data_IF_372303868956
#
_entry.id   IF_372303868956
#
_cell.length_a   1.000
_cell.length_b   1.000
_cell.length_c   1.000
_cell.angle_alpha   90.00
_cell.angle_beta   90.00
_cell.angle_gamma   90.00
#
_symmetry.space_group_name_H-M   'P 1'
#
loop_
_entity.id
_entity.type
_entity.pdbx_description
1 polymer ?
#
# COMPACT_ATOMS: atom_id res chain seq x y z
N UNK A 1 -7.67 -8.06 -13.28
CA UNK A 1 -7.67 -9.24 -14.09
C UNK A 1 -7.14 -10.28 -13.12
N UNK A 2 -8.07 -11.87 -12.70
CA UNK A 2 -7.25 -12.79 -12.31
C UNK A 2 -7.24 -13.59 -13.15
N UNK A 3 -5.79 -14.32 -12.79
CA UNK A 3 -6.27 -16.02 -13.75
C UNK A 3 -5.37 -16.98 -13.32
N UNK A 4 -6.22 -18.06 -13.45
CA UNK A 4 -5.77 -19.78 -12.83
C UNK A 4 -4.49 -20.31 -14.11
N UNK A 5 -3.74 -21.81 -13.23
CA UNK A 5 -2.90 -22.45 -13.79
C UNK A 5 -3.37 -22.38 -15.19
N UNK A 6 -4.96 -22.52 -15.53
CA UNK A 6 -5.22 -22.76 -17.07
C UNK A 6 -4.97 -21.54 -18.10
N UNK A 7 -5.12 -20.66 -17.19
CA UNK A 7 -5.57 -19.29 -18.37
C UNK A 7 -4.29 -19.02 -19.11
N UNK A 8 -4.82 -19.23 -20.56
CA UNK A 8 -3.91 -18.43 -21.49
C UNK A 8 -2.97 -17.39 -21.41
N UNK A 9 -1.49 -17.58 -21.26
CA UNK A 9 -1.59 -16.19 -21.37
C UNK A 9 0.07 -15.39 -22.87
N UNK A 10 -0.39 -16.54 -23.52
CA UNK A 10 0.69 -16.52 -24.90
C UNK A 10 0.23 -15.17 -25.63
N UNK A 11 -1.33 -14.77 -25.85
CA UNK A 11 -1.37 -13.82 -26.37
C UNK A 11 -1.45 -12.55 -25.33
N UNK A 12 -1.08 -12.43 -24.93
CA UNK A 12 -0.72 -11.44 -23.56
C UNK A 12 0.74 -10.48 -24.09
N UNK A 13 0.50 -9.67 -23.17
CA UNK A 13 2.08 -8.20 -23.58
C UNK A 13 2.58 -9.01 -22.52
N UNK A 14 3.98 -8.91 -22.76
CA UNK A 14 5.16 -8.83 -21.09
C UNK A 14 4.60 -8.56 -20.47
N UNK A 15 3.90 -7.21 -20.05
CA UNK A 15 3.94 -7.15 -18.47
C UNK A 15 2.41 -7.84 -18.00
N UNK A 16 1.78 -7.90 -18.82
CA UNK A 16 0.44 -9.13 -18.34
C UNK A 16 0.94 -10.25 -17.73
N UNK A 17 1.93 -10.93 -18.51
CA UNK A 17 2.55 -12.53 -18.34
C UNK A 17 3.29 -12.30 -17.38
N UNK A 18 3.99 -11.41 -16.98
CA UNK A 18 4.35 -11.35 -16.17
C UNK A 18 3.88 -10.89 -14.37
N UNK A 19 2.61 -10.36 -14.38
CA UNK A 19 1.48 -9.95 -13.41
C UNK A 19 0.55 -10.64 -13.01
N UNK A 20 -0.05 -11.43 -14.50
CA UNK A 20 -1.64 -12.32 -14.17
C UNK A 20 -1.51 -13.79 -13.28
N UNK A 21 0.09 -14.09 -13.36
CA UNK A 21 0.13 -15.34 -12.36
C UNK A 21 0.06 -15.18 -11.05
N UNK A 22 0.32 -13.39 -10.43
CA UNK A 22 0.33 -13.11 -9.08
C UNK A 22 -1.07 -12.89 -8.84
N UNK A 23 -2.31 -12.88 -9.48
CA UNK A 23 -3.72 -12.28 -9.52
C UNK A 23 -4.44 -13.84 -9.43
N UNK A 24 -4.59 -14.35 -8.37
CA UNK A 24 -5.69 -15.67 -8.78
C UNK A 24 -6.61 -15.09 -7.92
N UNK A 25 -7.85 -15.82 -8.40
CA UNK A 25 -9.25 -15.59 -7.92
C UNK A 25 -9.67 -15.28 -6.16
N UNK A 26 -9.21 -16.03 -5.60
CA UNK A 26 -9.22 -15.11 -4.23
C UNK A 26 -8.61 -14.17 -4.17
N UNK A 27 -7.61 -13.81 -4.94
CA UNK A 27 -7.21 -12.22 -4.27
C UNK A 27 -8.50 -11.13 -5.48
N UNK A 28 -9.12 -11.08 -5.96
CA UNK A 28 -9.83 -10.78 -6.56
C UNK A 28 -10.80 -10.09 -4.89
N UNK A 29 -11.32 -10.78 -4.24
CA UNK A 29 -12.16 -10.69 -3.08
C UNK A 29 -11.21 -9.49 -2.67
N UNK A 30 -10.29 -9.68 -1.87
CA UNK A 30 -9.38 -8.59 -1.08
C UNK A 30 -9.46 -7.00 -1.69
N UNK A 31 -9.53 -7.20 -3.45
CA UNK A 31 -9.24 -6.27 -4.70
C UNK A 31 -10.51 -5.91 -4.17
N UNK A 32 -11.34 -5.92 -4.48
CA UNK A 32 -12.47 -5.64 -4.36
C UNK A 32 -12.97 -4.53 -2.94
N UNK A 33 -12.62 -5.47 -2.17
CA UNK A 33 -13.11 -4.60 -1.22
C UNK A 33 -11.79 -3.72 -0.48
N UNK A 34 -10.31 -3.63 -1.45
CA UNK A 34 -9.76 -2.56 -1.36
C UNK A 34 -10.25 -1.24 -2.04
N UNK A 35 -10.91 -1.13 -2.96
CA UNK A 35 -11.56 -0.10 -3.60
C UNK A 35 -12.66 -0.02 -3.39
N UNK A 36 -13.58 -0.82 -2.40
CA UNK A 36 -14.55 0.00 -1.62
C UNK A 36 -13.79 0.47 -0.35
N UNK A 37 -12.83 0.42 0.27
CA UNK A 37 -12.28 1.20 1.11
C UNK A 37 -11.46 2.50 0.46
N UNK A 38 -11.43 2.71 -1.02
CA UNK A 38 -11.12 3.90 -1.21
C UNK A 38 -12.17 4.95 -1.42
N UNK A 39 -13.59 4.16 -2.04
CA UNK A 39 -15.05 4.82 -1.46
C UNK A 39 -15.34 5.23 -0.45
N UNK A 40 -15.02 4.75 0.64
CA UNK A 40 -15.44 5.79 2.08
C UNK A 40 -13.97 6.33 2.94
N UNK A 41 -12.78 6.38 1.91
CA UNK A 41 -11.80 7.29 2.00
C UNK A 41 -12.24 9.21 2.04
N UNK A 42 -11.94 9.87 2.66
CA UNK A 42 -12.08 10.95 2.33
C UNK A 42 -11.10 11.82 1.74
N UNK A 43 -11.39 13.02 0.92
CA UNK A 43 -10.22 13.85 0.22
C UNK A 43 -9.51 14.50 1.69
N UNK A 44 -8.26 14.69 1.06
CA UNK A 44 -7.76 15.73 1.78
C UNK A 44 -8.19 17.13 2.36
N UNK A 45 -8.09 17.38 3.52
CA UNK A 45 -8.34 18.64 3.95
C UNK A 45 -7.97 19.37 3.27
N UNK A 46 -8.69 21.19 2.89
CA UNK A 46 -8.11 22.02 2.23
C UNK A 46 -6.26 22.38 2.65
N UNK A 47 -5.73 22.73 1.64
CA UNK A 47 -4.72 23.15 1.69
C UNK A 47 -3.43 22.25 2.68
N UNK A 48 -3.76 21.13 2.56
CA UNK A 48 -2.92 19.71 3.15
C UNK A 48 -2.09 19.73 2.07
N UNK A 49 -0.54 19.92 1.91
CA UNK A 49 -0.03 18.86 1.03
C UNK A 49 -0.15 17.75 0.38
N UNK A 50 0.01 17.24 -0.77
CA UNK A 50 -0.36 15.45 -1.34
C UNK A 50 1.33 15.20 -1.19
N UNK A 51 1.59 15.03 0.14
CA UNK A 51 3.18 14.12 0.38
C UNK A 51 3.14 12.72 0.24
N UNK A 52 4.14 12.34 -0.44
CA UNK A 52 4.39 10.78 -0.04
C UNK A 52 3.87 9.65 0.97
N UNK A 53 3.83 10.51 2.01
CA UNK A 53 3.52 9.65 3.30
C UNK A 53 1.88 9.47 3.11
N UNK A 54 1.06 10.47 2.52
CA UNK A 54 -0.25 10.63 2.44
C UNK A 54 -0.73 9.45 1.05
N UNK A 55 0.09 9.78 0.58
CA UNK A 55 -0.13 8.66 -1.00
C UNK A 55 0.35 7.13 -0.28
N UNK A 56 1.45 6.70 0.75
CA UNK A 56 1.36 5.78 0.78
C UNK A 56 0.33 4.65 1.73
N UNK A 57 0.04 5.76 2.84
CA UNK A 57 -1.20 6.02 3.82
C UNK A 57 -2.49 5.59 2.79
N UNK A 58 -2.76 6.44 2.32
CA UNK A 58 -4.09 5.85 1.09
C UNK A 58 -4.25 4.51 0.76
N UNK A 59 -3.20 4.45 0.41
CA UNK A 59 -3.03 2.69 -0.60
C UNK A 59 -2.47 1.96 0.55
N UNK A 60 -2.02 2.11 1.38
CA UNK A 60 -1.59 0.97 2.51
C UNK A 60 -3.28 0.56 3.76
N UNK A 61 -3.87 2.16 4.02
CA UNK A 61 -4.82 1.76 4.55
C UNK A 61 -6.19 0.94 3.80
N UNK A 62 -5.72 1.48 2.40
CA UNK A 62 -6.77 0.17 1.51
C UNK A 62 -6.28 -1.41 1.52
N UNK A 63 -5.43 -1.32 1.57
CA UNK A 63 -4.85 -3.27 1.70
C UNK A 63 -4.68 -3.68 3.26
N UNK A 64 -4.77 -2.66 3.78
CA UNK A 64 -4.35 -3.33 5.41
C UNK A 64 -6.03 -3.62 5.83
N UNK A 65 -6.65 -2.84 5.38
CA UNK A 65 -8.54 -2.39 5.78
C UNK A 65 -9.13 -4.12 4.84
N UNK A 66 -8.80 -4.10 3.51
CA UNK A 66 -9.08 -5.40 2.85
C UNK A 66 -8.88 -6.41 3.75
N UNK A 67 -7.55 -6.32 4.03
CA UNK A 67 -6.95 -8.06 4.86
C UNK A 67 -7.41 -7.76 6.15
N UNK A 68 -8.11 -7.01 7.28
CA UNK A 68 -8.44 -6.85 8.36
C UNK A 68 -10.07 -7.57 8.39
N UNK A 69 -10.50 -7.26 6.69
CA UNK A 69 -12.28 -7.63 6.82
C UNK A 69 -12.51 -9.17 6.06
N UNK A 70 -11.53 -9.59 4.78
CA UNK A 70 -11.52 -10.68 3.75
C UNK A 70 -10.35 -12.01 4.32
N UNK A 71 -9.17 -11.39 5.51
CA UNK A 71 -7.77 -12.30 5.64
C UNK A 71 -6.56 -12.06 4.49
N UNK A 72 -5.93 -12.81 4.48
CA UNK A 72 -4.55 -12.55 3.64
C UNK A 72 -4.91 -12.66 2.18
N UNK A 73 -4.90 -11.38 1.20
CA UNK A 73 -4.98 -11.44 0.33
C UNK A 73 -3.92 -10.78 -1.02
N UNK A 74 -2.91 -10.04 -0.55
CA UNK A 74 -1.93 -9.41 -0.70
C UNK A 74 -0.39 -10.26 -0.43
N UNK A 75 -0.55 -10.78 0.35
CA UNK A 75 0.74 -11.46 1.14
C UNK A 75 1.64 -12.09 0.82
N UNK A 76 1.44 -12.63 -0.31
CA UNK A 76 2.46 -13.00 -1.34
C UNK A 76 2.51 -12.09 -2.39
N UNK A 77 2.53 -10.65 -2.71
CA UNK A 77 2.39 -10.03 -3.72
C UNK A 77 4.32 -9.77 -3.57
N UNK A 78 5.43 -8.93 -4.41
CA UNK A 78 6.52 -9.05 -4.74
C UNK A 78 6.87 -7.57 -3.58
N UNK A 79 6.33 -6.07 -3.30
CA UNK A 79 6.19 -5.50 -2.50
C UNK A 79 5.73 -6.50 -0.90
N UNK A 80 5.47 -7.02 -0.55
CA UNK A 80 5.35 -7.70 0.87
C UNK A 80 5.84 -8.87 1.04
N UNK A 81 6.80 -9.58 0.02
CA UNK A 81 8.08 -10.71 0.21
C UNK A 81 9.49 -9.14 0.35
N UNK A 82 9.66 -8.17 -0.46
CA UNK A 82 10.64 -7.58 -0.23
C UNK A 82 10.48 -6.28 0.87
N UNK A 83 9.47 -6.46 1.17
CA UNK A 83 9.34 -5.48 2.44
C UNK A 83 9.71 -6.06 3.46
N UNK A 84 9.48 -7.32 3.65
CA UNK A 84 9.27 -7.95 5.13
C UNK A 84 11.23 -8.42 4.73
N UNK A 85 11.93 -8.86 4.07
CA UNK A 85 12.85 -8.76 3.71
C UNK A 85 13.92 -7.78 4.54
N UNK A 86 13.36 -6.13 3.59
CA UNK A 86 14.20 -5.30 3.47
C UNK A 86 13.78 -3.83 4.53
N UNK A 87 13.04 -4.47 5.86
CA UNK A 87 11.68 -3.55 6.10
C UNK A 87 12.71 -2.34 6.80
N UNK A 88 13.74 -2.49 7.70
CA UNK A 88 14.68 -1.11 7.75
C UNK A 88 14.72 -0.32 6.83
N UNK A 89 15.62 -1.01 6.37
CA UNK A 89 16.46 -0.12 4.73
C UNK A 89 15.39 0.49 4.21
N UNK A 90 14.29 0.00 3.38
CA UNK A 90 13.14 0.67 3.14
C UNK A 90 12.41 1.75 4.11
N UNK A 91 12.51 1.63 5.25
CA UNK A 91 11.68 2.71 6.07
C UNK A 91 12.65 3.84 6.46
N UNK A 92 14.68 3.33 6.40
CA UNK A 92 15.47 4.45 6.31
C UNK A 92 14.85 5.66 4.89
N UNK A 93 15.39 4.71 4.30
CA UNK A 93 14.85 5.76 2.72
C UNK A 93 13.67 6.30 2.82
N UNK A 94 12.38 5.79 3.49
CA UNK A 94 11.14 6.49 3.05
C UNK A 94 11.15 7.97 4.19
N UNK A 95 11.42 7.57 5.20
CA UNK A 95 12.08 8.91 6.10
C UNK A 95 12.43 10.03 5.50
N UNK A 96 13.13 9.83 4.78
CA UNK A 96 13.81 10.83 4.38
C UNK A 96 13.18 11.49 2.85
N UNK A 97 12.27 10.68 2.25
CA UNK A 97 11.35 11.59 1.28
C UNK A 97 9.76 11.44 1.32
N UNK A 98 9.70 11.13 3.01
CA UNK A 98 8.21 11.01 3.15
C UNK A 98 7.28 12.42 2.87
N UNK A 99 7.78 13.29 3.58
CA UNK A 99 7.16 14.72 3.57
C UNK A 99 7.44 15.41 1.94
N UNK A 100 7.96 14.82 0.95
CA UNK A 100 8.35 15.60 -0.27
C UNK A 100 6.81 15.44 -0.81
N UNK A 101 6.34 16.48 -1.50
CA UNK A 101 5.01 16.40 -2.25
C UNK A 101 5.78 16.41 -4.24
N UNK A 102 6.11 15.61 -4.56
CA UNK A 102 6.82 15.43 -5.87
C UNK A 102 6.59 14.81 -7.03
N UNK A 103 5.96 15.04 -7.56
CA UNK A 103 5.16 13.72 -9.14
C UNK A 103 6.57 12.66 -8.57
N UNK A 104 8.08 12.78 -8.82
CA UNK A 104 8.97 12.09 -9.48
C UNK A 104 9.14 11.77 -8.28
N UNK A 105 8.77 11.33 -7.06
CA UNK A 105 9.27 11.06 -5.72
C UNK A 105 8.01 10.08 -5.52
N UNK A 106 7.03 10.37 -5.62
CA UNK A 106 5.75 9.65 -5.70
C UNK A 106 5.62 8.82 -6.36
N UNK A 107 5.94 9.00 -7.60
CA UNK A 107 6.09 7.72 -8.61
C UNK A 107 7.38 6.98 -8.84
N UNK A 108 8.34 7.39 -7.52
CA UNK A 108 9.73 6.34 -7.30
C UNK A 108 8.73 5.26 -6.11
N UNK A 109 8.24 5.95 -5.47
CA UNK A 109 7.82 4.60 -4.36
C UNK A 109 5.86 4.04 -4.83
N UNK A 110 5.51 4.50 -5.68
CA UNK A 110 4.13 4.48 -6.18
C UNK A 110 3.52 4.23 -7.37
N UNK A 111 2.85 3.72 -7.62
CA UNK A 111 2.23 3.66 -9.01
C UNK A 111 3.20 3.38 -10.20
N UNK A 112 4.22 2.65 -9.59
CA UNK A 112 5.23 2.15 -10.62
C UNK A 112 5.34 0.93 -11.54
N UNK A 113 4.54 0.34 -11.21
CA UNK A 113 4.53 -1.04 -12.18
C UNK A 113 5.37 -1.35 -13.54
N UNK A 114 5.34 -0.24 -14.34
CA UNK A 114 6.50 -0.32 -15.52
C UNK A 114 7.75 -0.26 -15.22
N UNK A 115 8.05 0.62 -13.81
CA UNK A 115 9.48 0.68 -13.75
C UNK A 115 10.05 -0.88 -12.78
N UNK A 116 11.34 -0.89 -13.56
CA UNK A 116 12.06 -2.47 -13.18
C UNK A 116 12.48 -1.93 -11.48
N UNK A 117 12.19 -3.07 -10.72
CA UNK A 117 12.35 -3.01 -9.28
C UNK A 117 13.75 -2.55 -8.90
N UNK A 118 14.65 -2.81 -9.73
CA UNK A 118 16.01 -2.08 -9.39
C UNK A 118 15.94 -0.55 -9.66
N UNK A 119 15.06 -0.37 -10.31
CA UNK A 119 15.55 1.28 -10.31
C UNK A 119 14.14 2.56 -9.31
N UNK A 120 13.37 1.53 -8.25
CA UNK A 120 12.57 2.05 -7.84
C UNK A 120 12.73 1.09 -6.26
N UNK A 121 13.84 1.73 -5.69
CA UNK A 121 13.31 1.27 -3.86
C UNK A 121 13.22 0.19 -3.81
N UNK A 122 13.00 -0.91 -4.93
CA UNK A 122 13.57 -2.56 -4.72
C UNK A 122 12.57 -3.30 -4.73
N UNK A 123 11.18 -2.62 -5.32
CA UNK A 123 10.07 -3.32 -5.25
C UNK A 123 8.88 -2.25 -6.10
N UNK A 124 8.49 -3.11 -7.11
CA UNK A 124 6.95 -2.15 -7.23
C UNK A 124 6.11 -1.48 -6.34
N UNK A 125 5.77 -0.83 -6.35
CA UNK A 125 4.78 -0.02 -5.45
C UNK A 125 5.31 -0.12 -4.00
N UNK A 126 6.38 -0.24 -3.36
CA UNK A 126 6.83 -0.67 -2.49
C UNK A 126 6.72 0.75 -0.80
N UNK A 127 5.81 2.04 -1.87
CA UNK A 127 5.05 2.84 -0.86
C UNK A 127 3.93 2.31 0.19
N UNK A 128 3.30 1.44 -0.91
CA UNK A 128 1.93 0.50 0.01
C UNK A 128 2.59 -0.17 0.83
N UNK A 129 3.29 -0.77 0.90
CA UNK A 129 3.52 -1.91 2.01
C UNK A 129 3.91 -0.74 3.02
N UNK A 130 4.85 0.18 3.02
CA UNK A 130 4.93 0.93 4.07
C UNK A 130 4.05 1.58 4.86
N UNK A 131 2.60 2.16 3.92
CA UNK A 131 1.62 2.81 4.43
C UNK A 131 0.66 1.16 5.20
N UNK A 132 0.64 0.44 4.77
CA UNK A 132 -0.18 -0.83 5.38
C UNK A 132 0.67 -1.26 6.43
N UNK A 133 1.82 -0.89 6.88
CA UNK A 133 2.74 -1.01 8.08
C UNK A 133 2.28 -0.33 9.31
N UNK A 134 2.32 0.73 8.91
CA UNK A 134 2.27 2.19 9.43
C UNK A 134 0.35 2.14 9.87
N UNK A 135 -0.24 1.69 9.27
CA UNK A 135 -1.68 1.82 9.45
C UNK A 135 -2.34 0.37 10.50
N UNK A 136 -1.36 -0.20 10.26
CA UNK A 136 -1.67 -1.81 11.01
C UNK A 136 -0.94 -1.31 12.21
N UNK A 137 0.00 -0.81 12.30
CA UNK A 137 0.80 -0.38 13.93
C UNK A 137 -0.40 1.02 14.33
N UNK A 138 -0.93 2.07 13.43
CA UNK A 138 -1.87 2.23 14.82
C UNK A 138 -3.08 1.77 15.14
N UNK A 139 -3.59 0.82 13.82
CA UNK A 139 -4.60 0.05 14.22
C UNK A 139 -4.00 -1.09 15.98
N UNK A 140 -3.24 -1.54 16.24
CA UNK A 140 -2.87 -2.63 17.08
C UNK A 140 -2.39 -1.45 18.36
N UNK A 141 -2.24 -0.52 18.11
CA UNK A 141 -1.83 0.38 19.17
C UNK A 141 -3.37 1.03 20.14
N UNK A 142 -4.69 1.39 19.39
CA UNK A 142 -5.86 1.90 19.11
C UNK A 142 -6.42 0.96 20.47
N UNK A 143 -7.10 1.62 21.45
CA UNK A 143 -7.59 0.50 21.92
C UNK A 143 -9.08 0.56 21.39
N UNK A 144 -9.90 1.85 21.27
CA UNK A 144 -11.36 2.07 20.69
C UNK A 144 -10.76 1.36 18.84
N UNK A 145 -11.04 -0.05 18.44
CA UNK A 145 -10.35 -0.30 16.68
C UNK A 145 -11.61 0.38 15.53
N UNK A 146 -12.88 0.13 16.49
CA UNK A 146 -13.97 1.00 15.33
C UNK A 146 -13.44 2.93 15.64
N UNK A 147 -12.83 3.08 16.46
CA UNK A 147 -12.37 4.81 15.89
C UNK A 147 -11.48 4.80 15.05
N UNK A 148 -9.98 3.91 15.30
CA UNK A 148 -8.63 3.73 14.41
C UNK A 148 -9.16 3.28 13.37
N UNK A 149 -10.22 2.43 13.10
CA UNK A 149 -10.58 2.33 11.53
C UNK A 149 -11.49 3.78 10.89
N UNK A 150 -12.13 4.74 11.03
CA UNK A 150 -12.70 5.58 11.21
C UNK A 150 -11.80 6.76 10.74
N UNK A 151 -10.63 6.92 12.15
CA UNK A 151 -9.38 7.72 11.78
C UNK A 151 -8.46 7.48 10.52
N UNK A 152 -8.30 6.06 10.41
CA UNK A 152 -7.53 5.73 9.18
C UNK A 152 -8.30 6.03 7.91
N UNK A 153 -9.59 5.79 7.43
CA UNK A 153 -10.46 6.12 6.40
C UNK A 153 -10.53 7.56 6.49
N UNK A 154 -10.70 8.51 7.54
CA UNK A 154 -10.74 10.49 7.50
C UNK A 154 -9.22 10.62 6.92
N UNK A 155 -7.81 9.99 7.63
CA UNK A 155 -6.36 10.42 7.10
C UNK A 155 -6.48 12.11 7.24
N UNK A 156 -7.08 12.67 8.21
CA UNK A 156 -7.21 14.27 8.50
C UNK A 156 -5.45 14.77 8.13
N UNK A 157 -4.69 13.77 9.25
CA UNK A 157 -3.53 14.54 9.63
C UNK A 157 -2.40 12.91 9.57
N UNK A 158 -1.88 12.92 8.21
CA UNK A 158 -1.23 11.84 8.43
C UNK A 158 -0.07 11.40 9.02
N UNK A 159 0.35 12.52 9.33
CA UNK A 159 1.73 12.40 10.59
C UNK A 159 1.42 12.19 11.57
N UNK A 160 0.16 12.62 12.27
CA UNK A 160 -0.12 12.33 13.54
C UNK A 160 -0.78 11.04 13.40
N UNK A 161 -0.88 10.00 11.87
CA UNK A 161 -1.00 8.59 12.22
C UNK A 161 0.02 8.05 12.10
N UNK A 162 1.15 8.40 11.66
CA UNK A 162 2.47 7.92 12.22
C UNK A 162 2.82 8.22 13.24
N UNK A 163 2.46 9.27 13.98
CA UNK A 163 3.40 9.18 15.23
C UNK A 163 2.75 8.52 16.10
N UNK A 164 1.25 8.53 15.96
CA UNK A 164 0.61 7.75 17.07
C UNK A 164 1.03 6.06 16.46
N UNK A 165 0.78 5.59 15.26
CA UNK A 165 1.58 4.08 14.89
C UNK A 165 2.59 3.73 15.86
N UNK A 166 3.62 4.44 16.28
CA UNK A 166 5.05 4.11 16.82
C UNK A 166 5.02 3.48 15.71
N UNK A 167 5.71 3.15 14.36
CA UNK A 167 6.18 2.60 13.29
C UNK A 167 7.55 2.83 13.53
N UNK A 168 8.74 2.29 14.09
CA UNK A 168 9.45 2.46 13.90
C UNK A 168 10.85 0.95 13.93
N UNK A 169 10.77 0.49 13.11
CA UNK A 169 11.23 -0.99 12.87
C UNK A 169 12.59 -0.29 12.63
#
# INVERSE_FOLDING_TARGET
SASDPATPLDELPDWARKNFPTHTFESLVGLVVHEAVHTQQKPAPEGQHDTLLRHALGEGIADFLAELAVGPWAANSPRQIYGRAHEHDVWVDFQDEMEIASDSIIRMWMYNGMVPAGQNHGAVDIGYWVGYRIAGAYYARATDKRAAVRELLELHDPEAILRASGYAP
#
